data_IF_959535530899
#
_entry.id   IF_959535530899
#
_cell.length_a   1.000
_cell.length_b   1.000
_cell.length_c   1.000
_cell.angle_alpha   90.00
_cell.angle_beta   90.00
_cell.angle_gamma   90.00
#
_symmetry.space_group_name_H-M   'P 1'
#
loop_
_entity.id
_entity.type
_entity.pdbx_description
1 polymer ?
#
# COMPACT_ATOMS: atom_id res chain seq x y z
N UNK A 1 24.02 -17.79 6.54
CA UNK A 1 22.91 -17.54 6.22
C UNK A 1 22.32 -16.06 5.47
N UNK A 2 22.00 -16.34 3.89
CA UNK A 2 21.95 -15.31 2.72
C UNK A 2 20.54 -14.65 3.14
N UNK A 3 20.35 -13.46 4.04
CA UNK A 3 19.38 -13.10 4.32
C UNK A 3 18.95 -11.99 3.28
N UNK A 4 17.54 -12.01 2.41
CA UNK A 4 17.14 -11.61 1.35
C UNK A 4 16.22 -10.85 1.85
N UNK A 5 16.48 -9.44 1.16
CA UNK A 5 15.52 -8.10 1.64
C UNK A 5 15.11 -7.70 0.15
N UNK A 6 13.44 -8.24 -0.23
CA UNK A 6 12.66 -7.89 -1.42
C UNK A 6 11.95 -6.66 -1.73
N UNK A 7 12.05 -5.84 -2.18
CA UNK A 7 11.28 -4.98 -2.70
C UNK A 7 9.88 -5.19 -3.57
N UNK A 8 8.77 -5.03 -2.80
CA UNK A 8 7.31 -5.07 -3.59
C UNK A 8 6.80 -4.09 -3.84
N UNK A 9 6.34 -3.86 -5.13
CA UNK A 9 5.95 -2.74 -5.79
C UNK A 9 4.96 -2.98 -6.57
N UNK A 10 3.95 -2.01 -7.13
CA UNK A 10 2.97 -2.08 -7.91
C UNK A 10 2.11 -0.72 -8.23
N UNK A 11 1.40 -0.52 -9.43
CA UNK A 11 0.52 1.22 -9.57
C UNK A 11 1.17 1.90 -9.15
N UNK A 12 1.95 2.54 -9.85
CA UNK A 12 3.12 3.77 -9.81
C UNK A 12 2.87 4.67 -10.58
N UNK A 13 2.32 4.70 -11.48
CA UNK A 13 1.13 5.31 -12.20
C UNK A 13 1.90 6.45 -12.57
N UNK A 14 2.98 6.45 -13.00
CA UNK A 14 3.88 8.01 -13.54
C UNK A 14 4.84 8.12 -12.00
N UNK A 15 4.51 8.01 -10.69
CA UNK A 15 4.61 8.72 -9.86
C UNK A 15 5.77 7.79 -8.87
N UNK A 16 7.30 7.82 -8.91
CA UNK A 16 8.14 7.01 -7.93
C UNK A 16 8.95 7.94 -6.99
N UNK A 17 8.04 7.82 -5.85
CA UNK A 17 8.31 8.63 -4.71
C UNK A 17 9.71 8.74 -4.33
N UNK A 18 10.69 9.51 -3.56
CA UNK A 18 11.71 9.94 -3.17
C UNK A 18 11.90 8.51 -2.01
N UNK A 19 11.11 8.72 -1.22
CA UNK A 19 10.94 8.08 -0.01
C UNK A 19 10.71 6.55 -0.43
N UNK A 20 10.14 6.38 -1.52
CA UNK A 20 9.79 4.74 -2.08
C UNK A 20 11.52 4.60 -2.17
N UNK A 21 12.12 5.09 -3.21
CA UNK A 21 13.58 5.00 -3.93
C UNK A 21 14.60 5.00 -2.65
N UNK A 22 14.70 5.66 -1.14
CA UNK A 22 14.79 5.35 -0.13
C UNK A 22 15.21 4.59 0.88
N UNK A 23 13.66 4.01 0.47
CA UNK A 23 13.44 2.84 1.14
C UNK A 23 13.69 1.50 0.69
N UNK A 24 13.99 1.43 -0.63
CA UNK A 24 14.17 0.20 -0.95
C UNK A 24 15.79 0.04 -1.79
N UNK A 25 16.36 1.19 -1.61
CA UNK A 25 17.81 0.97 -1.83
C UNK A 25 18.95 0.11 -1.69
N UNK A 26 18.46 -0.62 -0.61
CA UNK A 26 19.16 -1.71 -0.03
C UNK A 26 18.77 -2.61 -0.35
N UNK A 27 17.67 -3.25 -1.01
CA UNK A 27 16.99 -4.13 -1.45
C UNK A 27 17.93 -5.16 -2.56
N UNK A 28 17.98 -6.27 -2.24
CA UNK A 28 18.40 -7.12 -3.21
C UNK A 28 17.92 -7.36 -4.86
N UNK A 29 16.61 -7.20 -4.83
CA UNK A 29 15.96 -7.40 -5.68
C UNK A 29 14.45 -6.31 -6.00
N UNK A 30 13.67 -5.98 -6.91
CA UNK A 30 12.26 -5.03 -7.07
C UNK A 30 11.15 -6.08 -7.80
N UNK A 31 10.43 -6.64 -7.40
CA UNK A 31 9.09 -7.54 -8.09
C UNK A 31 8.71 -5.95 -8.00
N UNK A 32 7.63 -5.35 -9.70
CA UNK A 32 6.84 -4.47 -9.76
C UNK A 32 5.49 -5.31 -10.45
N UNK A 33 4.62 -5.68 -10.28
CA UNK A 33 3.49 -5.98 -10.48
C UNK A 33 2.49 -5.27 -11.26
N UNK A 34 3.40 -4.21 -12.15
CA UNK A 34 2.46 -3.43 -13.22
C UNK A 34 2.23 -2.29 -12.61
N UNK A 35 1.21 -1.35 -13.89
CA UNK A 35 0.83 -0.02 -14.03
C UNK A 35 2.35 0.87 -13.60
N UNK A 36 3.37 1.11 -14.29
CA UNK A 36 4.73 1.72 -14.11
C UNK A 36 3.87 3.10 -14.36
N UNK A 37 3.50 3.41 -15.46
CA UNK A 37 2.82 4.78 -15.89
C UNK A 37 3.77 5.36 -16.84
N UNK A 38 5.23 4.88 -17.21
CA UNK A 38 5.95 5.26 -18.31
C UNK A 38 7.36 4.43 -18.30
N UNK A 39 8.06 4.48 -19.06
CA UNK A 39 9.56 3.89 -19.21
C UNK A 39 10.38 4.32 -18.49
N UNK A 40 10.14 5.11 -17.90
CA UNK A 40 10.91 6.10 -17.21
C UNK A 40 11.11 5.94 -15.67
N UNK A 41 9.96 5.51 -15.12
CA UNK A 41 9.34 4.89 -14.06
C UNK A 41 11.04 3.26 -13.89
N UNK A 42 10.48 2.63 -14.55
CA UNK A 42 11.62 1.48 -15.15
C UNK A 42 12.64 1.59 -15.15
N UNK A 43 13.36 2.53 -15.74
CA UNK A 43 14.71 2.83 -15.81
C UNK A 43 15.00 3.25 -14.84
N UNK A 44 14.34 4.03 -14.01
CA UNK A 44 15.07 5.00 -12.59
C UNK A 44 14.78 3.77 -11.71
N UNK A 45 14.02 2.53 -11.65
CA UNK A 45 13.88 1.10 -10.55
C UNK A 45 14.84 0.31 -11.02
N UNK A 46 15.23 0.54 -12.08
CA UNK A 46 16.58 -0.20 -12.55
C UNK A 46 18.04 0.35 -12.18
N UNK A 47 17.96 1.30 -11.75
CA UNK A 47 19.18 2.09 -11.03
C UNK A 47 19.32 1.63 -9.96
N UNK A 48 18.48 1.38 -9.51
CA UNK A 48 18.20 0.55 -7.85
C UNK A 48 19.13 -0.68 -7.69
N UNK A 49 18.14 -1.27 -8.23
CA UNK A 49 18.58 -3.10 -8.14
C UNK A 49 18.02 -3.61 -9.45
N UNK A 50 18.16 -4.91 -9.47
CA UNK A 50 17.63 -5.56 -10.76
C UNK A 50 16.23 -5.90 -10.59
N UNK A 51 14.85 -5.55 -11.80
CA UNK A 51 14.12 -5.48 -11.69
C UNK A 51 13.15 -6.83 -12.28
N UNK A 52 11.93 -7.41 -11.52
CA UNK A 52 11.41 -8.47 -12.10
C UNK A 52 9.95 -7.20 -12.45
N UNK A 53 9.50 -7.47 -13.62
CA UNK A 53 8.27 -6.70 -14.05
C UNK A 53 7.11 -7.58 -14.22
N UNK A 54 5.77 -7.41 -14.37
CA UNK A 54 4.82 -7.84 -14.97
C UNK A 54 3.68 -6.47 -15.33
N UNK A 55 3.46 -6.66 -16.58
CA UNK A 55 2.86 -5.56 -17.70
C UNK A 55 1.55 -5.25 -16.49
N UNK A 56 0.88 -3.75 -16.27
CA UNK A 56 -0.24 -3.24 -16.08
C UNK A 56 -0.92 -2.87 -17.25
N UNK A 57 -2.14 -3.32 -16.62
CA UNK A 57 -3.79 -2.79 -17.66
C UNK A 57 -3.42 -1.61 -18.47
N UNK A 58 -2.45 -0.12 -17.58
CA UNK A 58 -2.26 0.69 -18.12
C UNK A 58 -0.90 1.35 -18.90
N UNK A 59 -0.26 0.05 -18.43
CA UNK A 59 1.30 -0.48 -19.54
C UNK A 59 0.61 -0.48 -20.88
N UNK A 60 0.57 0.08 -21.24
CA UNK A 60 0.29 0.54 -23.06
C UNK A 60 1.17 -0.02 -24.49
N UNK A 61 1.09 0.67 -25.18
CA UNK A 61 2.06 0.89 -26.39
C UNK A 61 3.42 0.23 -26.01
N UNK A 62 4.17 1.30 -24.86
CA UNK A 62 5.80 1.52 -24.98
C UNK A 62 5.84 0.29 -24.11
N UNK A 63 4.65 -0.41 -23.46
CA UNK A 63 5.31 -1.62 -22.31
C UNK A 63 4.85 -3.51 -22.93
N UNK A 64 4.89 -3.08 -24.91
CA UNK A 64 4.60 -4.39 -25.50
C UNK A 64 5.38 -5.26 -25.10
N UNK A 65 6.50 -5.26 -24.89
CA UNK A 65 7.56 -6.35 -25.07
C UNK A 65 7.61 -7.02 -23.62
N UNK A 66 7.02 -5.92 -22.35
CA UNK A 66 6.88 -6.93 -21.08
C UNK A 66 5.89 -8.15 -20.83
N UNK A 67 6.67 -8.69 -20.53
CA UNK A 67 5.48 -10.34 -19.74
C UNK A 67 4.20 -9.50 -19.11
N UNK A 68 2.95 -10.56 -19.41
CA UNK A 68 2.36 -10.74 -18.14
C UNK A 68 1.92 -11.33 -16.86
N UNK A 69 3.23 -12.24 -16.73
CA UNK A 69 3.36 -12.27 -15.56
C UNK A 69 4.75 -13.17 -15.47
N UNK A 70 5.72 -12.85 -14.59
CA UNK A 70 7.10 -13.59 -13.74
C UNK A 70 6.69 -14.83 -13.21
N UNK A 71 7.75 -15.48 -13.05
CA UNK A 71 7.84 -16.90 -12.46
C UNK A 71 9.38 -16.73 -12.20
N UNK A 72 9.92 -16.83 -10.62
CA UNK A 72 11.09 -16.26 -10.23
C UNK A 72 11.68 -17.13 -9.48
N UNK A 73 13.17 -17.52 -9.35
CA UNK A 73 13.47 -18.22 -7.86
C UNK A 73 14.17 -17.52 -7.30
N UNK A 74 14.16 -16.70 -5.89
CA UNK A 74 15.06 -15.89 -5.08
C UNK A 74 15.34 -17.08 -3.86
N UNK A 75 16.76 -17.26 -4.22
CA UNK A 75 17.60 -18.32 -2.97
C UNK A 75 16.41 -19.48 -2.92
N UNK A 76 15.54 -20.14 -1.96
CA UNK A 76 15.05 -21.38 -1.53
C UNK A 76 13.49 -20.73 -2.21
N UNK A 77 13.05 -19.65 -2.53
CA UNK A 77 11.53 -19.22 -2.80
C UNK A 77 11.23 -18.91 -3.69
N UNK A 78 10.36 -19.35 -4.22
CA UNK A 78 9.67 -19.32 -5.75
C UNK A 78 8.29 -18.01 -5.83
N UNK A 79 8.54 -17.28 -6.99
CA UNK A 79 7.76 -16.33 -7.06
C UNK A 79 7.13 -16.41 -7.89
N UNK A 80 5.68 -15.87 -8.05
CA UNK A 80 4.84 -15.39 -9.34
C UNK A 80 3.86 -14.45 -9.15
N UNK A 81 4.30 -13.28 -9.86
CA UNK A 81 3.95 -12.09 -10.01
C UNK A 81 3.05 -12.19 -11.71
N UNK A 82 1.65 -11.21 -11.17
CA UNK A 82 0.90 -10.96 -12.33
C UNK A 82 0.47 -9.29 -12.13
N UNK A 83 -0.16 -8.84 -13.13
CA UNK A 83 -0.57 -7.50 -12.03
C UNK A 83 -2.37 -8.01 -11.86
N UNK A 84 -2.95 -8.84 -12.32
CA UNK A 84 -4.11 -9.10 -11.83
C UNK A 84 -4.51 -10.05 -11.17
N UNK A 85 -4.85 -10.29 -10.18
CA UNK A 85 -5.23 -11.73 -9.56
C UNK A 85 -6.19 -12.33 -10.14
N UNK A 86 -6.87 -12.37 -11.39
CA UNK A 86 -7.82 -12.91 -11.81
C UNK A 86 -7.07 -13.55 -13.15
N UNK A 87 -5.82 -13.10 -13.49
CA UNK A 87 -4.87 -13.80 -14.63
C UNK A 87 -4.09 -14.65 -14.26
N UNK A 88 -4.20 -14.79 -12.79
CA UNK A 88 -3.23 -16.30 -12.15
C UNK A 88 -3.99 -17.87 -12.78
N UNK A 89 -3.30 -18.50 -13.76
CA UNK A 89 -3.74 -19.93 -13.60
C UNK A 89 -4.37 -20.48 -12.80
N UNK A 90 -5.46 -21.41 -13.08
CA UNK A 90 -5.74 -22.51 -12.17
C UNK A 90 -5.07 -22.89 -11.34
N UNK A 91 -4.19 -23.74 -12.19
CA UNK A 91 -2.76 -24.44 -11.22
C UNK A 91 -1.32 -23.83 -11.49
N UNK A 92 -0.77 -23.11 -10.28
CA UNK A 92 0.43 -22.47 -10.17
C UNK A 92 1.59 -23.46 -9.72
N UNK A 93 1.77 -24.79 -9.25
CA UNK A 93 2.69 -25.88 -8.82
C UNK A 93 3.16 -25.17 -8.13
N UNK A 94 4.16 -25.39 -7.78
CA UNK A 94 5.34 -24.78 -6.40
C UNK A 94 5.41 -23.42 -6.20
N UNK A 95 4.98 -22.80 -5.43
CA UNK A 95 5.06 -20.91 -5.50
C UNK A 95 4.66 -20.86 -3.90
N UNK A 96 5.54 -20.23 -3.14
CA UNK A 96 6.16 -19.62 -2.30
C UNK A 96 5.11 -18.19 -1.94
N UNK A 97 5.33 -17.29 -2.62
CA UNK A 97 4.45 -16.24 -3.29
C UNK A 97 4.00 -15.83 -4.50
N UNK A 98 2.69 -15.40 -4.09
CA UNK A 98 1.91 -14.57 -5.02
C UNK A 98 1.65 -12.91 -5.52
N UNK A 99 2.01 -11.94 -6.19
CA UNK A 99 2.50 -10.65 -6.17
C UNK A 99 1.46 -10.67 -7.30
N UNK A 100 0.11 -9.23 -6.69
CA UNK A 100 -0.33 -8.57 -7.83
C UNK A 100 -0.40 -7.27 -7.17
N UNK A 101 -0.92 -5.97 -8.35
CA UNK A 101 -1.31 -4.82 -8.30
C UNK A 101 -2.93 -5.02 -8.49
N UNK A 102 -2.94 -3.86 -9.44
CA UNK A 102 -4.10 -3.68 -10.14
C UNK A 102 -5.08 -2.95 -8.76
N UNK A 103 -5.40 -3.80 -8.11
CA UNK A 103 -6.97 -2.87 -7.01
C UNK A 103 -6.22 -1.62 -6.49
N UNK A 104 -5.41 -1.49 -5.95
CA UNK A 104 -4.76 -0.44 -5.06
C UNK A 104 -4.46 -0.54 -3.78
N UNK A 105 -5.42 -2.19 -3.23
CA UNK A 105 -5.73 -2.30 -2.33
C UNK A 105 -4.39 -3.11 -1.28
N UNK A 106 -3.95 -2.69 -0.51
CA UNK A 106 -2.53 -3.57 0.64
C UNK A 106 -3.25 -4.79 0.43
N UNK A 107 -2.78 -6.36 0.67
CA UNK A 107 -3.77 -7.24 1.03
C UNK A 107 -2.31 -8.25 1.04
N UNK A 108 -2.42 -8.75 2.33
CA UNK A 108 -1.09 -9.70 3.00
C UNK A 108 -2.41 -10.98 3.49
N UNK A 109 -2.20 -11.91 2.56
CA UNK A 109 -3.26 -13.46 2.68
C UNK A 109 -2.53 -14.46 2.67
N UNK A 110 -2.00 -15.63 3.80
CA UNK A 110 -2.51 -16.77 3.36
C UNK A 110 -3.18 -17.69 2.77
N UNK A 111 -3.06 -18.45 1.67
CA UNK A 111 -3.87 -19.61 1.44
C UNK A 111 -2.89 -21.02 1.05
N UNK A 112 -3.35 -22.10 1.95
CA UNK A 112 -2.55 -23.25 1.99
C UNK A 112 -1.20 -22.87 1.89
N UNK A 113 -0.49 -22.86 1.39
CA UNK A 113 1.19 -22.82 1.61
C UNK A 113 1.78 -21.72 1.08
N UNK A 114 0.86 -20.98 0.04
CA UNK A 114 1.04 -19.98 -0.47
C UNK A 114 1.30 -18.58 0.07
N UNK A 115 1.85 -17.43 0.02
CA UNK A 115 1.46 -16.11 0.77
C UNK A 115 1.07 -14.89 -0.78
N UNK A 116 -0.64 -14.84 -0.71
CA UNK A 116 -0.93 -13.86 -1.59
C UNK A 116 -0.70 -12.59 -0.88
N UNK A 117 0.26 -11.18 -1.88
CA UNK A 117 0.87 -9.95 -1.21
C UNK A 117 0.12 -8.89 -2.78
N UNK A 118 -0.71 -8.15 -2.30
CA UNK A 118 -1.18 -7.14 -2.85
C UNK A 118 -0.09 -5.77 -1.92
N UNK A 119 1.03 -5.14 -3.06
CA UNK A 119 1.59 -4.14 -2.13
C UNK A 119 0.88 -2.72 -1.90
N UNK A 120 -0.46 -2.50 -2.84
CA UNK A 120 -1.52 -1.60 -2.70
C UNK A 120 -0.54 -0.70 -3.69
N UNK A 121 -0.65 0.45 -3.53
CA UNK A 121 -0.01 1.47 -4.85
C UNK A 121 1.10 2.78 -3.85
N UNK A 122 1.95 2.92 -4.83
CA UNK A 122 2.69 3.73 -4.03
C UNK A 122 2.97 4.73 -4.91
N UNK A 123 2.50 5.26 -5.98
CA UNK A 123 1.98 6.23 -7.25
C UNK A 123 1.28 7.35 -6.55
N UNK A 124 0.15 8.40 -7.17
CA UNK A 124 -0.41 9.14 -7.01
C UNK A 124 -1.59 8.15 -5.80
N UNK A 125 -2.16 9.09 -4.85
CA UNK A 125 -3.28 8.44 -4.19
C UNK A 125 -4.36 8.34 -5.33
N UNK A 126 -5.07 7.70 -5.01
CA UNK A 126 -6.41 6.86 -5.63
C UNK A 126 -7.70 6.54 -4.51
N UNK A 127 -8.27 7.75 -4.55
CA UNK A 127 -9.72 7.51 -3.84
C UNK A 127 -8.67 8.38 -2.30
N UNK A 128 -9.32 7.16 -1.20
CA UNK A 128 -9.13 7.22 0.10
C UNK A 128 -8.23 6.37 0.44
N UNK A 129 -7.53 5.26 -1.05
CA UNK A 129 -6.98 3.88 -0.38
C UNK A 129 -5.46 4.89 0.42
N UNK A 130 -4.76 3.89 0.72
CA UNK A 130 -3.05 3.77 1.31
C UNK A 130 -1.91 4.15 0.60
N UNK A 131 -1.22 5.24 0.68
CA UNK A 131 -0.09 5.03 -0.02
C UNK A 131 0.59 4.37 0.18
N UNK A 132 0.97 2.49 -0.47
CA UNK A 132 1.52 1.88 0.52
C UNK A 132 2.74 1.10 -0.55
N UNK A 133 3.52 0.32 -0.22
CA UNK A 133 4.19 -0.99 -1.11
C UNK A 133 4.66 -2.03 0.19
N UNK A 134 5.23 -2.77 0.42
CA UNK A 134 6.05 -4.04 0.93
C UNK A 134 7.27 -4.06 0.60
N UNK A 135 7.91 -4.55 1.79
CA UNK A 135 9.50 -5.33 1.68
C UNK A 135 8.97 -6.52 2.48
N UNK A 136 9.22 -7.98 1.57
CA UNK A 136 9.46 -9.41 2.45
C UNK A 136 10.87 -9.37 2.40
N UNK A 137 10.90 -10.18 3.61
CA UNK A 137 11.95 -10.68 4.07
C UNK A 137 12.33 -11.86 4.52
N UNK A 138 13.24 -12.35 3.98
CA UNK A 138 13.09 -14.31 4.66
C UNK A 138 14.71 -14.45 4.56
N UNK A 139 15.05 -15.89 4.61
CA UNK A 139 16.20 -16.28 4.79
C UNK A 139 16.26 -17.96 4.24
N UNK A 140 17.44 -18.04 3.75
CA UNK A 140 17.66 -19.84 3.07
C UNK A 140 17.21 -20.70 3.93
N UNK A 141 17.92 -20.82 5.20
CA UNK A 141 18.12 -22.04 5.91
C UNK A 141 16.37 -22.18 6.85
N UNK A 142 15.75 -21.10 6.79
CA UNK A 142 14.38 -21.40 7.73
C UNK A 142 12.90 -21.13 6.84
N UNK A 143 12.11 -21.47 7.62
CA UNK A 143 10.81 -22.05 6.19
C UNK A 143 10.24 -20.32 6.95
N UNK A 144 10.29 -19.40 8.09
CA UNK A 144 9.96 -17.94 8.33
C UNK A 144 10.29 -16.84 7.15
N UNK A 145 9.28 -16.41 6.93
CA UNK A 145 9.72 -15.18 6.34
C UNK A 145 8.82 -13.61 7.02
N UNK A 146 9.19 -12.56 6.88
CA UNK A 146 8.26 -11.28 7.16
C UNK A 146 7.75 -10.26 5.76
N UNK A 147 7.00 -9.96 5.97
CA UNK A 147 6.00 -8.87 5.50
C UNK A 147 6.07 -7.74 5.52
N UNK A 148 6.47 -6.48 5.68
CA UNK A 148 6.61 -5.55 6.21
C UNK A 148 5.84 -4.34 5.44
N UNK A 149 4.25 -4.22 5.65
CA UNK A 149 3.86 -3.21 4.98
C UNK A 149 4.38 -1.39 5.49
N UNK A 150 4.96 -1.11 4.50
CA UNK A 150 5.16 0.39 4.50
C UNK A 150 3.82 1.23 4.04
N UNK A 151 3.85 2.23 4.82
CA UNK A 151 2.60 3.28 4.59
C UNK A 151 2.93 4.60 4.38
N UNK A 152 3.07 4.81 3.63
CA UNK A 152 3.62 6.49 3.06
C UNK A 152 2.12 7.38 2.81
N UNK A 153 1.23 6.90 3.79
CA UNK A 153 -0.20 8.41 3.62
C UNK A 153 0.38 9.37 4.78
N UNK A 154 -0.21 10.12 4.52
CA UNK A 154 -0.03 11.27 5.56
C UNK A 154 -0.49 11.06 6.62
N UNK A 155 0.46 11.03 8.01
CA UNK A 155 -0.18 10.61 8.89
C UNK A 155 -0.28 11.86 9.76
N UNK A 156 -1.84 11.82 10.36
CA UNK A 156 -2.24 13.28 11.20
C UNK A 156 -0.84 13.14 11.96
N UNK A 157 -0.22 14.55 11.80
CA UNK A 157 0.81 15.23 13.14
C UNK A 157 0.12 15.58 14.00
N UNK A 158 1.26 15.87 15.00
CA UNK A 158 0.50 16.46 15.91
C UNK A 158 0.34 17.70 16.21
N UNK A 159 0.88 18.74 14.95
CA UNK A 159 0.86 19.43 14.91
C UNK A 159 -0.76 19.85 13.90
N UNK A 160 -1.10 19.10 12.85
CA UNK A 160 -2.67 18.97 12.77
C UNK A 160 -3.08 18.60 13.71
N UNK A 161 -3.19 17.92 13.73
CA UNK A 161 -3.90 17.26 15.16
C UNK A 161 -4.23 18.18 16.85
N UNK A 162 -3.24 19.50 17.04
CA UNK A 162 -3.16 20.14 18.08
C UNK A 162 -3.74 21.36 17.75
N UNK A 163 -4.33 21.72 16.26
CA UNK A 163 -5.02 22.55 16.46
C UNK A 163 -6.85 22.20 16.43
N UNK A 164 -7.00 20.85 16.89
CA UNK A 164 -8.09 20.23 17.48
C UNK A 164 -8.51 20.20 18.71
N UNK A 165 -8.59 21.21 19.26
CA UNK A 165 -8.98 22.03 20.52
C UNK A 165 -9.89 21.18 20.93
N UNK A 166 -9.96 19.82 20.88
CA UNK A 166 -11.57 19.09 21.69
C UNK A 166 -11.05 18.21 22.36
N UNK A 167 -12.16 17.97 23.67
CA UNK A 167 -11.98 16.87 24.07
C UNK A 167 -12.01 15.43 23.58
N UNK A 168 -11.88 14.42 24.33
CA UNK A 168 -11.58 13.63 23.67
C UNK A 168 -13.54 12.61 23.30
N UNK A 169 -13.87 13.26 23.89
CA UNK A 169 -15.64 12.90 23.78
C UNK A 169 -16.46 13.58 22.40
N UNK A 170 -15.84 15.12 22.16
CA UNK A 170 -15.74 16.00 21.28
C UNK A 170 -15.37 15.13 19.63
N UNK A 171 -13.85 14.72 20.02
CA UNK A 171 -13.66 14.05 18.98
C UNK A 171 -13.94 13.04 18.54
N UNK A 172 -14.20 12.13 19.60
CA UNK A 172 -15.24 11.21 19.05
C UNK A 172 -16.61 11.37 17.88
N UNK A 173 -17.51 12.47 18.91
CA UNK A 173 -18.74 12.83 18.15
C UNK A 173 -18.19 13.59 16.54
N UNK A 174 -17.38 14.20 16.60
CA UNK A 174 -17.04 14.76 15.32
C UNK A 174 -16.27 13.44 14.37
N UNK A 175 -15.84 12.62 14.80
CA UNK A 175 -14.97 11.31 13.96
C UNK A 175 -16.65 10.15 13.17
N UNK A 176 -17.74 10.02 14.32
CA UNK A 176 -18.99 10.42 13.95
C UNK A 176 -19.54 10.72 13.05
N UNK A 177 -19.61 12.36 13.11
CA UNK A 177 -20.65 12.98 12.25
C UNK A 177 -19.85 13.18 10.80
N UNK A 178 -17.83 13.00 10.76
CA UNK A 178 -16.85 12.61 9.87
C UNK A 178 -17.82 11.56 8.81
N UNK A 179 -17.75 10.42 9.28
CA UNK A 179 -18.42 9.28 9.06
C UNK A 179 -19.71 9.20 8.13
N UNK A 180 -20.82 10.07 8.79
CA UNK A 180 -22.10 9.87 9.04
C UNK A 180 -22.30 10.49 7.17
N UNK A 181 -21.40 11.67 7.44
CA UNK A 181 -21.73 12.93 6.12
C UNK A 181 -20.79 12.15 4.98
N UNK A 182 -19.74 11.16 5.10
CA UNK A 182 -18.76 10.50 4.08
C UNK A 182 -19.85 9.71 3.27
N UNK A 183 -20.35 8.73 4.13
CA UNK A 183 -21.56 7.93 3.86
C UNK A 183 -22.83 8.13 3.34
N UNK A 184 -23.02 9.65 3.17
CA UNK A 184 -24.01 10.67 2.95
C UNK A 184 -23.59 11.05 1.44
N UNK A 185 -22.33 11.03 1.15
CA UNK A 185 -21.99 11.10 -0.05
C UNK A 185 -21.41 12.61 -0.43
N UNK A 186 -21.22 13.52 0.45
CA UNK A 186 -20.36 14.47 0.22
C UNK A 186 -18.54 14.46 -0.03
N UNK A 187 -18.28 15.25 -0.65
CA UNK A 187 -17.09 15.17 -0.54
C UNK A 187 -15.87 15.69 0.61
N UNK A 188 -14.92 15.44 0.64
CA UNK A 188 -14.19 15.46 1.54
C UNK A 188 -13.98 17.08 2.00
N UNK A 189 -14.02 17.94 0.87
CA UNK A 189 -14.22 19.68 1.09
C UNK A 189 -15.55 19.97 1.85
N UNK A 190 -16.02 19.18 1.06
CA UNK A 190 -17.34 19.50 2.15
C UNK A 190 -17.56 19.24 3.61
N UNK A 191 -17.09 18.76 4.00
CA UNK A 191 -17.22 17.39 5.30
C UNK A 191 -16.03 18.45 6.09
N UNK A 192 -15.13 19.28 5.83
CA UNK A 192 -13.99 20.10 5.86
C UNK A 192 -14.80 20.77 6.65
N UNK A 193 -15.41 21.73 5.34
CA UNK A 193 -15.25 23.09 5.61
C UNK A 193 -17.25 23.19 6.84
N UNK A 194 -18.02 22.01 6.88
CA UNK A 194 -19.17 21.61 7.27
C UNK A 194 -18.40 21.41 9.07
N UNK A 195 -17.92 20.91 9.03
CA UNK A 195 -17.26 20.79 10.65
C UNK A 195 -16.29 21.49 10.72
N UNK A 196 -16.08 22.70 10.22
CA UNK A 196 -14.63 23.42 10.31
C UNK A 196 -13.37 22.72 10.74
N UNK A 197 -12.76 21.73 10.30
CA UNK A 197 -11.35 21.02 10.52
C UNK A 197 -10.96 20.86 8.98
N UNK A 198 -9.54 20.03 9.29
CA UNK A 198 -8.56 20.62 7.77
C UNK A 198 -9.00 19.20 7.33
N UNK A 199 -8.58 19.77 5.95
CA UNK A 199 -9.22 18.31 4.88
C UNK A 199 -8.05 17.14 5.17
N UNK A 200 -7.24 17.06 5.72
CA UNK A 200 -6.03 15.97 5.87
C UNK A 200 -6.78 15.36 7.09
N UNK A 201 -7.01 15.67 8.60
CA UNK A 201 -8.48 15.26 9.08
C UNK A 201 -9.39 13.91 8.83
N UNK A 202 -10.26 15.21 7.85
CA UNK A 202 -11.65 14.35 7.07
C UNK A 202 -11.04 13.09 6.45
N UNK A 203 -9.79 13.26 5.81
CA UNK A 203 -9.17 12.37 4.92
C UNK A 203 -8.65 11.29 5.32
N UNK A 204 -7.91 11.19 6.37
CA UNK A 204 -7.27 10.40 7.21
C UNK A 204 -8.42 9.30 7.82
N UNK A 205 -9.50 10.06 8.44
CA UNK A 205 -10.85 9.62 8.89
C UNK A 205 -11.37 8.68 8.03
N UNK A 206 -11.79 8.57 6.92
CA UNK A 206 -12.57 8.49 5.62
C UNK A 206 -11.95 7.63 5.55
N UNK A 207 -9.96 7.66 5.06
CA UNK A 207 -9.42 6.12 4.60
C UNK A 207 -9.79 5.28 5.85
N UNK A 208 -9.39 5.70 7.19
CA UNK A 208 -9.39 4.28 8.55
C UNK A 208 -10.80 3.25 8.19
N UNK A 209 -12.03 4.40 7.89
CA UNK A 209 -13.77 3.86 7.87
C UNK A 209 -13.91 2.74 6.46
N UNK A 210 -12.90 3.41 5.50
CA UNK A 210 -13.09 2.59 4.09
C UNK A 210 -11.88 1.36 4.12
N UNK A 211 -11.02 1.50 4.61
CA UNK A 211 -9.93 0.35 4.76
C UNK A 211 -10.06 -0.35 5.73
N UNK A 212 -10.70 -0.52 6.72
CA UNK A 212 -11.52 -0.98 7.55
C UNK A 212 -12.83 -1.39 7.94
N UNK A 213 -13.33 -2.24 7.50
CA UNK A 213 -14.55 -2.42 7.81
C UNK A 213 -15.28 -2.85 9.08
N UNK A 214 -16.33 -2.15 9.39
CA UNK A 214 -16.19 -2.52 10.93
C UNK A 214 -15.78 -1.44 11.77
N UNK A 215 -15.35 -0.93 11.57
CA UNK A 215 -13.84 -0.09 12.69
C UNK A 215 -15.06 1.43 13.19
N UNK A 216 -15.28 0.49 14.44
CA UNK A 216 -15.28 1.79 15.78
C UNK A 216 -14.67 2.97 15.59
N UNK A 217 -15.25 4.42 16.30
CA UNK A 217 -14.71 5.74 15.94
C UNK A 217 -13.71 5.56 17.17
N UNK A 218 -14.01 5.05 17.81
CA UNK A 218 -12.68 4.41 18.90
C UNK A 218 -11.66 3.85 18.08
N UNK A 219 -11.71 2.35 17.36
CA UNK A 219 -10.68 1.90 16.56
C UNK A 219 -10.14 2.51 15.36
N UNK A 220 -10.95 4.10 15.03
CA UNK A 220 -9.83 4.94 14.01
C UNK A 220 -9.28 5.92 14.90
N UNK A 221 -9.90 6.28 16.05
CA UNK A 221 -8.74 6.98 16.83
C UNK A 221 -7.12 6.69 17.47
N UNK A 222 -7.48 5.12 17.72
CA UNK A 222 -6.31 4.53 17.89
C UNK A 222 -5.85 4.44 16.93
N UNK A 223 -6.20 3.88 15.68
CA UNK A 223 -5.41 3.87 14.58
C UNK A 223 -4.66 4.99 14.10
N UNK A 224 -5.07 6.34 14.39
CA UNK A 224 -4.59 7.71 13.33
C UNK A 224 -3.61 8.10 14.73
N UNK A 225 -3.56 7.13 15.85
CA UNK A 225 -2.65 7.74 17.04
C UNK A 225 -3.12 8.60 17.84
N UNK A 226 -4.80 9.06 17.88
CA UNK A 226 -5.03 10.23 17.93
C UNK A 226 -5.09 10.25 19.74
N UNK A 227 -5.24 9.25 20.40
CA UNK A 227 -5.56 9.06 21.80
C UNK A 227 -3.39 9.80 22.26
N UNK A 228 -2.97 9.20 21.70
CA UNK A 228 -1.41 9.87 21.94
C UNK A 228 -1.19 11.59 22.28
N UNK A 229 -2.13 12.33 21.94
CA UNK A 229 -2.43 13.51 21.93
C UNK A 229 -2.96 13.80 23.57
N UNK A 230 -3.66 13.54 23.76
CA UNK A 230 -4.41 13.18 25.21
C UNK A 230 -3.73 12.78 26.12
N UNK A 231 -2.96 11.65 26.12
CA UNK A 231 -1.58 11.40 27.13
C UNK A 231 -0.28 12.58 27.38
N UNK A 232 -0.47 13.43 28.63
CA UNK A 232 0.97 13.77 28.57
C UNK A 232 1.22 12.95 29.81
#
# INVERSE_FOLDING_TARGET
>A
MAHHKIALLADTHGLLREEVVQKIKDCEVIFHAGDFGGPEIVERLQQIAPVYMARGNNDKEWAKDMPYFVREQIGNRTFYMCHKKQDLPDELGKVDFVICGHSHKYELKQEGSICYINPGSCGPRRFHQPITFAILYFEDETADYRVEKIDLSPALTKENAKKISLSEKDLDRLIGRIIKEFSAGKSIEQIAKSNRVEKDLVEAVCRMYVTHPGVTTAGIMEKLELRKLYVN
#
